data_IF_406058629406
#
_entry.id   IF_406058629406
#
_cell.length_a   1.000
_cell.length_b   1.000
_cell.length_c   1.000
_cell.angle_alpha   90.00
_cell.angle_beta   90.00
_cell.angle_gamma   90.00
#
_symmetry.space_group_name_H-M   'P 1'
#
loop_
_entity.id
_entity.type
_entity.pdbx_description
1 polymer ?
#
# COMPACT_ATOMS: atom_id res chain seq x y z
N UNK A 1 3.20 36.49 25.32
CA UNK A 1 3.40 35.28 24.23
C UNK A 1 2.51 34.07 23.71
N UNK A 2 1.87 33.50 24.65
CA UNK A 2 1.18 32.31 24.98
C UNK A 2 -0.42 32.58 23.86
N UNK A 3 -0.88 33.98 23.22
CA UNK A 3 -2.21 34.49 22.59
C UNK A 3 -1.93 33.58 21.02
N UNK A 4 -1.01 33.43 20.36
CA UNK A 4 -0.47 33.58 18.97
C UNK A 4 -0.76 31.95 18.86
N UNK A 5 -0.24 31.24 19.89
CA UNK A 5 0.44 30.13 19.32
C UNK A 5 -0.62 29.34 18.58
N UNK A 6 -1.94 29.41 18.67
CA UNK A 6 -2.82 28.77 17.71
C UNK A 6 -3.13 29.15 15.98
N UNK A 7 -2.50 30.95 15.82
CA UNK A 7 -2.85 31.50 14.61
C UNK A 7 -1.93 30.72 13.39
N UNK A 8 -0.60 30.10 13.75
CA UNK A 8 0.13 29.66 12.97
C UNK A 8 -0.32 28.29 12.66
N UNK A 9 -0.94 27.34 13.08
CA UNK A 9 -1.15 25.86 13.09
C UNK A 9 -3.05 26.49 12.62
N UNK A 10 -3.50 27.37 12.98
CA UNK A 10 -5.08 27.79 11.91
C UNK A 10 -4.80 27.65 10.51
N UNK A 11 -4.32 28.99 10.19
CA UNK A 11 -3.38 29.23 9.13
C UNK A 11 -2.94 28.05 7.85
N UNK A 12 -2.32 27.01 8.57
CA UNK A 12 -1.90 25.63 8.04
C UNK A 12 -2.68 25.26 7.71
N UNK A 13 -3.87 24.75 8.53
CA UNK A 13 -4.85 23.96 8.41
C UNK A 13 -5.64 24.41 7.45
N UNK A 14 -6.19 25.91 7.40
CA UNK A 14 -7.00 26.47 6.19
C UNK A 14 -6.51 26.25 4.99
N UNK A 15 -5.08 26.67 4.94
CA UNK A 15 -3.98 26.33 3.33
C UNK A 15 -4.33 25.02 3.08
N UNK A 16 -3.98 23.84 3.66
CA UNK A 16 -4.40 22.92 3.08
C UNK A 16 -5.85 22.14 3.49
N UNK A 17 -6.58 23.14 3.74
CA UNK A 17 -8.15 22.53 3.46
C UNK A 17 -8.42 23.03 2.45
N UNK A 18 -7.93 23.62 1.65
CA UNK A 18 -8.48 24.53 -0.06
C UNK A 18 -8.38 23.67 -0.53
N UNK A 19 -7.35 22.89 -0.89
CA UNK A 19 -7.40 22.22 -2.35
C UNK A 19 -8.53 20.66 -1.82
N UNK A 20 -9.10 20.32 -0.66
CA UNK A 20 -10.08 19.57 -0.36
C UNK A 20 -11.21 19.90 -0.87
N UNK A 21 -11.52 21.36 0.09
CA UNK A 21 -12.73 22.08 -0.18
C UNK A 21 -13.18 22.35 -1.61
N UNK A 22 -11.78 23.14 -2.53
CA UNK A 22 -11.94 22.79 -3.97
C UNK A 22 -12.67 21.88 -4.64
N UNK A 23 -12.03 20.40 -4.34
CA UNK A 23 -12.33 18.80 -5.26
C UNK A 23 -13.50 18.50 -4.35
N UNK A 24 -14.47 19.02 -2.94
CA UNK A 24 -15.60 19.12 -2.70
C UNK A 24 -16.75 19.63 -3.52
N UNK A 25 -16.33 20.88 -3.44
CA UNK A 25 -16.96 22.32 -4.22
C UNK A 25 -16.97 21.69 -5.77
N UNK A 26 -15.94 21.40 -6.55
CA UNK A 26 -16.24 21.00 -7.94
C UNK A 26 -16.79 19.72 -8.27
N UNK A 27 -17.47 18.53 -6.80
CA UNK A 27 -17.74 17.25 -7.31
C UNK A 27 -19.56 17.51 -7.33
N UNK A 28 -19.97 18.57 -6.47
CA UNK A 28 -21.10 19.18 -6.92
C UNK A 28 -21.49 20.00 -8.21
N UNK A 29 -20.40 20.15 -8.78
CA UNK A 29 -20.75 21.27 -10.34
C UNK A 29 -21.14 19.98 -11.44
N UNK A 30 -21.86 20.55 -12.26
CA UNK A 30 -21.99 19.95 -12.90
C UNK A 30 -20.67 20.52 -14.48
N UNK A 31 -20.13 19.35 -15.57
CA UNK A 31 -19.06 19.52 -16.50
C UNK A 31 -19.02 21.04 -16.93
N UNK A 32 -20.02 21.25 -17.42
CA UNK A 32 -20.26 23.11 -18.31
C UNK A 32 -19.63 24.25 -16.95
N UNK A 33 -20.19 23.85 -15.53
CA UNK A 33 -19.96 24.52 -14.61
C UNK A 33 -18.47 24.74 -14.35
N UNK A 34 -18.19 23.58 -14.21
CA UNK A 34 -16.81 23.29 -13.81
C UNK A 34 -15.45 24.43 -14.93
N UNK A 35 -15.96 24.17 -16.22
CA UNK A 35 -15.18 24.29 -17.61
C UNK A 35 -15.07 25.54 -17.56
N UNK A 36 -16.47 26.28 -17.71
CA UNK A 36 -16.25 28.18 -17.85
C UNK A 36 -16.72 29.32 -17.13
N UNK A 37 -16.78 28.65 -15.89
CA UNK A 37 -16.89 29.40 -14.56
C UNK A 37 -16.18 28.83 -13.22
N UNK A 38 -15.45 30.26 -12.73
CA UNK A 38 -14.81 30.24 -11.48
C UNK A 38 -15.95 30.59 -10.32
N UNK A 39 -16.12 29.83 -9.69
CA UNK A 39 -17.04 29.87 -8.87
C UNK A 39 -16.50 29.29 -7.74
N UNK A 40 -16.95 29.99 -6.44
CA UNK A 40 -16.38 28.95 -5.19
C UNK A 40 -17.72 28.61 -4.42
N UNK A 41 -19.00 28.74 -4.76
CA UNK A 41 -19.77 27.94 -4.84
C UNK A 41 -20.44 27.31 -5.83
N UNK A 42 -21.25 25.96 -5.94
CA UNK A 42 -21.79 25.20 -7.27
C UNK A 42 -22.95 26.25 -7.58
N UNK A 43 -23.14 27.36 -8.80
CA UNK A 43 -24.26 27.94 -9.37
C UNK A 43 -25.30 26.36 -9.20
N UNK A 44 -25.73 25.50 -9.88
CA UNK A 44 -26.22 24.68 -9.64
C UNK A 44 -25.79 23.15 -9.51
N UNK A 45 -26.45 23.09 -7.88
CA UNK A 45 -25.98 22.14 -7.04
C UNK A 45 -26.28 20.80 -7.67
N UNK A 46 -25.51 19.50 -8.38
CA UNK A 46 -25.62 18.11 -8.95
C UNK A 46 -25.22 17.11 -8.03
N UNK A 47 -25.58 16.24 -7.70
CA UNK A 47 -24.91 14.52 -7.87
C UNK A 47 -24.51 13.56 -9.06
N UNK A 48 -24.72 14.31 -10.28
CA UNK A 48 -24.89 14.21 -11.59
C UNK A 48 -23.20 13.12 -11.43
N UNK A 49 -22.32 13.54 -10.62
CA UNK A 49 -20.84 12.94 -10.93
C UNK A 49 -20.28 12.05 -10.24
N UNK A 50 -21.59 11.70 -8.98
CA UNK A 50 -21.22 10.34 -7.99
C UNK A 50 -22.10 9.64 -8.62
N UNK A 51 -23.22 9.72 -9.51
CA UNK A 51 -24.03 8.41 -10.09
C UNK A 51 -23.09 8.35 -10.91
N UNK A 52 -22.74 8.94 -11.67
CA UNK A 52 -22.14 8.41 -13.03
C UNK A 52 -20.87 7.19 -12.47
N UNK A 53 -20.48 8.17 -11.06
CA UNK A 53 -19.29 6.67 -10.66
C UNK A 53 -19.69 5.21 -10.29
N UNK A 54 -21.13 4.89 -10.40
CA UNK A 54 -21.24 4.07 -9.81
C UNK A 54 -22.23 2.93 -11.10
N UNK A 55 -23.07 4.21 -12.49
CA UNK A 55 -23.32 3.48 -13.06
C UNK A 55 -22.62 3.19 -14.36
N UNK A 56 -21.52 4.09 -14.58
CA UNK A 56 -20.80 4.52 -15.93
C UNK A 56 -20.40 3.10 -16.09
N UNK A 57 -19.77 1.83 -16.28
CA UNK A 57 -18.97 1.19 -16.52
C UNK A 57 -17.72 1.53 -16.55
N UNK A 58 -17.04 2.63 -17.15
CA UNK A 58 -15.80 3.18 -17.39
C UNK A 58 -15.16 3.53 -15.90
N UNK A 59 -16.30 3.89 -15.39
CA UNK A 59 -15.42 4.54 -14.03
C UNK A 59 -15.71 3.28 -13.30
N UNK A 60 -16.95 2.52 -12.50
CA UNK A 60 -16.88 1.23 -11.55
C UNK A 60 -15.82 0.56 -11.54
N UNK A 61 -15.93 -0.18 -13.01
CA UNK A 61 -14.61 -1.46 -13.62
C UNK A 61 -13.27 -0.74 -13.22
N UNK A 62 -13.11 0.22 -13.12
CA UNK A 62 -11.87 0.68 -12.48
C UNK A 62 -11.59 0.64 -10.80
N UNK A 63 -12.54 1.16 -10.25
CA UNK A 63 -12.63 0.48 -9.07
C UNK A 63 -12.62 -0.94 -8.96
N UNK A 64 -13.04 -2.06 -9.30
CA UNK A 64 -13.55 -2.89 -9.07
C UNK A 64 -12.12 -3.93 -9.88
N UNK A 65 -11.25 -3.15 -10.64
CA UNK A 65 -9.78 -3.61 -11.25
C UNK A 65 -8.80 -3.56 -9.91
N UNK A 66 -8.93 -1.84 -9.45
CA UNK A 66 -8.18 -1.67 -8.08
C UNK A 66 -8.11 -2.34 -7.12
N UNK A 67 -9.02 -2.97 -6.59
CA UNK A 67 -9.84 -4.07 -5.84
C UNK A 67 -8.84 -5.01 -5.80
N UNK A 68 -9.28 -5.67 -6.93
CA UNK A 68 -8.80 -6.93 -7.45
C UNK A 68 -6.94 -7.11 -7.36
N UNK A 69 -6.57 -6.59 -8.01
CA UNK A 69 -4.63 -6.31 -7.85
C UNK A 69 -4.60 -5.78 -6.24
N UNK A 70 -5.17 -5.00 -5.45
CA UNK A 70 -4.80 -4.59 -4.29
C UNK A 70 -4.78 -6.15 -3.62
N UNK A 71 -5.94 -6.77 -3.67
CA UNK A 71 -6.30 -8.01 -2.69
C UNK A 71 -4.99 -8.95 -2.87
N UNK A 72 -4.83 -8.92 -4.78
CA UNK A 72 -3.85 -10.35 -4.86
C UNK A 72 -2.15 -9.30 -4.49
N UNK A 73 -1.98 -8.56 -4.29
CA UNK A 73 -0.99 -7.80 -3.98
C UNK A 73 -0.67 -8.31 -2.57
N UNK A 74 -1.82 -7.68 -1.59
CA UNK A 74 -1.81 -7.87 -0.28
C UNK A 74 -1.19 -9.08 0.47
N UNK A 75 -2.16 -10.14 -0.36
CA UNK A 75 -1.88 -11.39 -0.09
C UNK A 75 -0.69 -11.43 -0.25
N UNK A 76 -0.27 -11.70 -1.83
CA UNK A 76 1.03 -12.08 -1.41
C UNK A 76 2.47 -11.28 -1.00
N UNK A 77 2.29 -10.23 -0.74
CA UNK A 77 3.26 -9.48 -0.15
C UNK A 77 3.54 -9.76 1.20
N UNK A 78 2.18 -10.02 1.78
CA UNK A 78 2.26 -10.85 3.36
C UNK A 78 2.88 -11.61 3.85
N UNK A 79 2.04 -12.50 2.54
CA UNK A 79 2.73 -14.36 2.78
C UNK A 79 4.20 -14.36 2.18
N UNK A 80 5.03 -13.14 1.51
CA UNK A 80 6.31 -13.58 0.93
C UNK A 80 6.95 -12.79 2.52
N UNK A 81 6.56 -11.91 3.05
CA UNK A 81 7.04 -10.88 4.27
C UNK A 81 7.00 -11.85 5.52
N UNK A 82 5.66 -12.19 5.77
CA UNK A 82 6.27 -13.03 7.16
C UNK A 82 6.88 -13.57 7.29
N UNK A 83 7.33 -14.69 6.77
CA UNK A 83 8.44 -15.78 6.72
C UNK A 83 9.87 -14.79 6.44
N UNK A 84 9.98 -13.90 5.86
CA UNK A 84 11.51 -13.67 5.49
C UNK A 84 11.83 -12.35 6.64
N UNK A 85 10.76 -11.61 7.43
CA UNK A 85 10.62 -11.32 8.66
C UNK A 85 11.14 -11.90 9.64
N UNK A 86 10.60 -12.97 10.10
CA UNK A 86 10.65 -13.87 10.77
C UNK A 86 12.07 -14.01 10.93
N UNK A 87 12.23 -14.74 9.27
CA UNK A 87 14.14 -15.34 9.64
C UNK A 87 14.88 -14.29 9.77
N UNK A 88 14.81 -13.23 9.35
CA UNK A 88 15.48 -11.49 9.67
C UNK A 88 15.44 -11.34 11.49
N UNK A 89 14.48 -11.07 11.98
CA UNK A 89 14.37 -10.78 13.45
C UNK A 89 14.71 -12.20 14.44
N UNK A 90 14.78 -13.20 14.05
CA UNK A 90 14.68 -14.36 14.89
C UNK A 90 16.47 -15.13 14.36
N UNK A 91 16.31 -15.08 13.64
CA UNK A 91 18.18 -15.63 12.62
C UNK A 91 19.25 -14.78 12.23
N UNK A 92 20.69 -15.05 12.69
CA UNK A 92 21.70 -14.59 12.10
C UNK A 92 22.10 -15.46 10.71
N UNK A 93 22.28 -14.98 10.10
CA UNK A 93 23.10 -15.60 8.82
C UNK A 93 23.73 -15.09 8.06
N UNK A 94 24.85 -15.61 7.43
CA UNK A 94 25.67 -15.30 6.29
C UNK A 94 24.73 -14.00 5.56
N UNK A 95 25.24 -12.82 5.35
CA UNK A 95 24.71 -11.72 4.58
C UNK A 95 23.56 -11.37 5.30
N UNK A 96 23.18 -11.27 5.79
CA UNK A 96 21.72 -11.44 6.55
C UNK A 96 21.45 -9.39 6.46
N UNK A 97 22.54 -8.77 7.02
CA UNK A 97 22.36 -7.17 7.12
C UNK A 97 22.77 -6.82 5.81
N UNK A 98 23.86 -6.96 5.08
CA UNK A 98 23.24 -6.87 3.54
C UNK A 98 22.37 -7.31 2.47
N UNK A 99 21.76 -8.25 3.32
CA UNK A 99 20.21 -8.54 1.83
C UNK A 99 19.54 -7.64 2.61
N UNK A 100 19.09 -7.55 4.09
CA UNK A 100 18.03 -6.34 4.54
C UNK A 100 18.47 -4.89 3.97
N UNK A 101 19.84 -4.76 4.02
CA UNK A 101 20.34 -3.48 3.48
C UNK A 101 19.27 -3.39 1.80
N UNK A 102 20.03 -3.96 1.02
CA UNK A 102 19.56 -4.33 -0.36
C UNK A 102 18.23 -4.53 -0.78
N UNK A 103 17.34 -4.87 0.61
CA UNK A 103 15.72 -5.05 -0.10
C UNK A 103 15.38 -3.88 0.42
N UNK A 104 15.83 -2.75 1.28
CA UNK A 104 15.62 -1.35 1.36
C UNK A 104 15.48 -0.23 0.02
N UNK A 105 16.88 -0.50 0.24
CA UNK A 105 17.61 -0.08 -0.98
C UNK A 105 16.67 0.11 -2.55
N UNK A 106 16.33 -1.57 -3.10
CA UNK A 106 15.64 -1.35 -4.02
C UNK A 106 14.09 -0.67 -4.15
N UNK A 107 13.17 -0.29 -2.93
CA UNK A 107 12.76 0.90 -2.77
C UNK A 107 12.67 2.25 -3.10
N UNK A 108 14.09 2.54 -3.69
CA UNK A 108 14.51 3.73 -3.12
C UNK A 108 14.52 4.26 -4.74
N UNK A 109 14.18 3.09 -5.53
CA UNK A 109 14.72 3.28 -7.27
C UNK A 109 13.22 3.64 -7.71
N UNK A 110 13.04 4.45 -8.65
CA UNK A 110 11.84 5.42 -9.48
C UNK A 110 11.47 4.09 -9.95
N UNK A 111 9.86 3.86 -9.74
CA UNK A 111 9.36 3.09 -10.20
C UNK A 111 9.11 3.13 -11.92
N UNK A 112 9.46 4.23 -12.45
CA UNK A 112 9.13 4.62 -13.94
C UNK A 112 10.64 3.74 -14.91
N UNK A 113 12.02 3.48 -14.16
CA UNK A 113 12.96 3.02 -14.53
C UNK A 113 12.21 1.44 -14.72
N UNK A 114 11.50 0.57 -13.91
CA UNK A 114 10.95 -1.01 -13.68
C UNK A 114 9.99 -0.96 -15.06
N UNK A 115 9.54 0.18 -15.53
CA UNK A 115 7.92 -0.05 -16.84
C UNK A 115 8.66 -0.74 -18.09
N UNK A 116 10.03 -0.52 -18.83
CA UNK A 116 9.64 -1.56 -19.94
C UNK A 116 10.60 -2.70 -19.40
N UNK A 117 10.95 -3.24 -18.66
CA UNK A 117 11.63 -3.87 -18.42
C UNK A 117 10.28 -5.22 -17.63
N UNK A 118 9.45 -4.51 -16.90
CA UNK A 118 7.91 -5.15 -16.83
C UNK A 118 7.37 -5.71 -17.99
N UNK A 119 7.26 -4.85 -18.91
CA UNK A 119 6.59 -5.15 -20.15
C UNK A 119 7.54 -5.86 -20.60
N UNK A 120 8.01 -6.19 -21.33
CA UNK A 120 9.12 -7.08 -21.77
C UNK A 120 8.94 -8.44 -20.68
N UNK A 121 9.25 -8.67 -20.27
CA UNK A 121 9.16 -9.39 -19.29
C UNK A 121 7.80 -10.09 -19.08
N UNK A 122 6.45 -9.38 -18.89
CA UNK A 122 5.27 -9.83 -18.73
C UNK A 122 5.01 -10.46 -20.18
N UNK A 123 4.83 -9.53 -21.26
CA UNK A 123 4.88 -9.57 -22.89
C UNK A 123 5.56 -11.54 -23.19
N UNK A 124 6.62 -11.47 -22.90
CA UNK A 124 7.56 -12.93 -22.84
C UNK A 124 6.99 -14.01 -22.17
N UNK A 125 6.19 -13.76 -21.10
CA UNK A 125 6.02 -14.82 -20.25
C UNK A 125 3.61 -15.03 -20.43
N UNK A 126 3.17 -14.10 -21.62
CA UNK A 126 1.82 -14.08 -21.81
C UNK A 126 0.74 -13.67 -20.53
N UNK A 127 1.42 -12.87 -19.75
CA UNK A 127 1.14 -12.20 -18.53
C UNK A 127 0.67 -10.85 -18.54
N UNK A 128 1.13 -10.45 -20.00
CA UNK A 128 0.30 -8.82 -20.02
C UNK A 128 -0.81 -8.07 -19.86
N UNK A 129 -1.31 -7.33 -19.31
CA UNK A 129 -2.52 -6.81 -19.20
C UNK A 129 -3.65 -7.42 -18.39
N UNK A 130 -2.57 -8.22 -17.61
CA UNK A 130 -3.63 -9.04 -16.41
C UNK A 130 -3.67 -8.55 -15.12
N UNK A 131 -4.60 -8.91 -14.42
CA UNK A 131 -4.50 -8.38 -12.74
C UNK A 131 -3.43 -8.60 -12.10
N UNK A 132 -2.82 -10.23 -12.23
CA UNK A 132 -1.77 -10.57 -11.71
C UNK A 132 -0.31 -9.82 -12.31
N UNK A 133 0.32 -9.26 -13.43
CA UNK A 133 1.09 -8.89 -13.53
C UNK A 133 1.57 -7.30 -12.74
N UNK A 134 0.33 -6.58 -12.69
CA UNK A 134 0.20 -5.35 -11.79
C UNK A 134 0.08 -5.79 -10.34
N UNK A 135 -0.33 -6.47 -9.84
CA UNK A 135 -0.44 -7.18 -8.62
C UNK A 135 1.77 -7.40 -8.33
N UNK A 136 1.90 -8.24 -9.06
CA UNK A 136 3.98 -8.49 -9.08
C UNK A 136 4.44 -7.32 -9.01
N UNK A 137 3.72 -6.56 -10.14
CA UNK A 137 4.59 -5.42 -9.99
C UNK A 137 4.72 -4.54 -8.98
N UNK A 138 3.59 -4.50 -8.25
CA UNK A 138 3.66 -4.06 -6.73
C UNK A 138 4.25 -4.52 -5.57
N UNK A 139 4.41 -5.60 -5.85
CA UNK A 139 4.97 -6.47 -4.62
C UNK A 139 6.79 -6.31 -4.56
N UNK A 140 7.01 -5.75 -5.74
CA UNK A 140 8.57 -5.70 -5.73
C UNK A 140 8.92 -4.11 -4.87
N UNK A 141 8.12 -3.13 -4.33
CA UNK A 141 8.13 -2.07 -4.01
C UNK A 141 7.67 -2.46 -2.29
N UNK A 142 6.44 -3.40 -2.33
CA UNK A 142 5.72 -3.37 -1.33
C UNK A 142 6.16 -4.43 -0.11
N UNK A 143 6.71 -5.49 -0.86
CA UNK A 143 7.57 -6.63 -0.26
C UNK A 143 8.71 -5.97 0.63
N UNK A 144 9.33 -5.19 -0.02
CA UNK A 144 10.67 -4.46 1.18
C UNK A 144 9.99 -3.72 2.20
N UNK A 145 9.14 -3.32 1.92
CA UNK A 145 8.62 -2.33 2.66
C UNK A 145 7.89 -3.31 3.95
N UNK A 146 7.03 -3.89 3.77
CA UNK A 146 6.27 -5.09 4.43
C UNK A 146 7.31 -5.55 5.62
N UNK A 147 8.28 -6.47 5.21
CA UNK A 147 9.73 -7.10 5.85
C UNK A 147 10.40 -5.97 6.74
N UNK A 148 10.25 -4.88 6.19
CA UNK A 148 11.30 -4.00 6.99
C UNK A 148 9.89 -3.53 8.15
N UNK A 149 8.82 -3.04 8.08
CA UNK A 149 8.17 -2.75 9.11
C UNK A 149 7.90 -4.51 9.65
N UNK A 150 7.56 -5.66 9.44
CA UNK A 150 7.23 -6.58 10.29
C UNK A 150 8.55 -7.12 11.14
N UNK A 151 9.87 -7.33 10.64
CA UNK A 151 11.15 -7.49 11.05
C UNK A 151 10.88 -6.54 12.19
N UNK A 152 11.06 -5.25 12.55
CA UNK A 152 10.94 -4.25 13.80
C UNK A 152 9.73 -4.65 15.01
N UNK A 153 8.55 -4.59 14.15
CA UNK A 153 7.78 -5.48 15.37
C UNK A 153 8.50 -6.79 16.13
N UNK A 154 8.41 -7.63 15.19
CA UNK A 154 8.85 -8.65 15.44
C UNK A 154 10.60 -9.13 16.01
N UNK A 155 11.28 -8.43 16.21
CA UNK A 155 12.48 -7.90 16.77
C UNK A 155 12.20 -7.63 18.05
N UNK A 156 10.96 -6.82 18.30
CA UNK A 156 10.74 -6.50 19.74
C UNK A 156 9.98 -7.81 20.50
N UNK A 157 9.53 -8.49 19.90
CA UNK A 157 9.14 -9.71 20.93
C UNK A 157 9.76 -10.51 21.41
N UNK A 158 10.40 -10.85 22.80
CA UNK A 158 11.35 -11.70 23.14
C UNK A 158 11.16 -13.11 22.33
N UNK A 159 12.60 -13.61 22.55
CA UNK A 159 12.91 -14.74 21.97
C UNK A 159 12.12 -16.03 22.33
N UNK A 160 12.22 -15.58 24.19
CA UNK A 160 11.72 -16.60 24.99
C UNK A 160 10.31 -17.12 24.86
N UNK A 161 9.33 -16.29 24.41
CA UNK A 161 7.78 -16.68 23.78
C UNK A 161 8.14 -17.47 22.50
N UNK A 162 9.31 -17.47 21.32
CA UNK A 162 9.39 -18.60 20.76
C UNK A 162 9.71 -20.29 21.32
N UNK A 163 10.48 -19.90 22.18
CA UNK A 163 11.36 -21.35 22.87
C UNK A 163 10.28 -21.67 23.67
N UNK A 164 9.37 -20.98 24.38
CA UNK A 164 8.08 -21.70 24.85
C UNK A 164 7.33 -22.31 23.80
N UNK A 165 6.87 -21.92 23.43
CA UNK A 165 6.46 -22.78 22.29
C UNK A 165 6.59 -23.70 21.54
N UNK A 166 7.72 -24.05 20.82
CA UNK A 166 8.90 -25.08 20.75
C UNK A 166 8.53 -26.06 22.18
N UNK A 167 8.89 -25.81 23.61
CA UNK A 167 8.86 -26.68 24.28
C UNK A 167 7.27 -27.33 25.03
N UNK A 168 5.86 -26.63 24.49
CA UNK A 168 4.97 -27.12 24.17
C UNK A 168 4.55 -27.66 23.42
N UNK A 169 4.80 -27.57 21.96
CA UNK A 169 4.93 -28.57 21.09
C UNK A 169 5.76 -29.97 20.71
N UNK A 170 6.71 -29.85 21.78
CA UNK A 170 7.40 -31.16 21.98
C UNK A 170 6.73 -32.07 23.24
N UNK A 171 6.07 -31.40 23.94
CA UNK A 171 4.92 -32.42 24.87
C UNK A 171 3.45 -32.54 24.18
N UNK A 172 3.27 -32.30 23.47
CA UNK A 172 1.81 -32.41 22.29
C UNK A 172 2.45 -33.33 20.99
N UNK A 173 3.67 -33.46 20.92
CA UNK A 173 3.76 -34.57 19.59
C UNK A 173 3.97 -35.73 20.32
N UNK A 174 3.02 -36.88 19.70
CA UNK A 174 3.40 -38.26 20.18
C UNK A 174 4.46 -38.77 20.08
N UNK A 175 5.22 -39.30 21.55
CA UNK A 175 6.57 -39.76 21.70
C UNK A 175 6.35 -41.02 20.58
N UNK A 176 7.74 -40.79 19.70
CA UNK A 176 7.83 -42.29 19.12
C UNK A 176 8.06 -43.51 20.17
N UNK A 177 8.12 -43.82 21.11
CA UNK A 177 7.80 -44.67 22.11
C UNK A 177 6.86 -45.09 22.23
N UNK A 178 5.36 -44.36 22.40
CA UNK A 178 3.60 -44.58 22.14
C UNK A 178 3.71 -45.43 21.15
#
# INVERSE_FOLDING_TARGET
MKKYKWLVPTLYIIFLMLPIYWLINMSFKTTTEIINTYSLWPQKFTTENYVKIFTDSTWYMGYINSITYTVFNTVISVAAALPAAYAFSRYKFLGDKHLFFWLLTNRMAPPAVFALPFFQFYSSVNLFDTHIAVALSHCLFNIPLAVWILEGFMSAVPKELDETAYVCLLYTSPSPRD
#
